data_IF_706833008195
#
_entry.id   IF_706833008195
#
_cell.length_a   1.000
_cell.length_b   1.000
_cell.length_c   1.000
_cell.angle_alpha   90.00
_cell.angle_beta   90.00
_cell.angle_gamma   90.00
#
_symmetry.space_group_name_H-M   'P 1'
#
loop_
_entity.id
_entity.type
_entity.pdbx_description
1 polymer ?
#
# COMPACT_ATOMS: atom_id res chain seq x y z
N UNK A 1 -0.41 -10.49 68.23
CA UNK A 1 -1.08 -9.95 67.94
C UNK A 1 -1.69 -9.82 66.91
N UNK A 2 -2.95 -10.56 66.65
CA UNK A 2 -4.03 -10.28 65.48
C UNK A 2 -4.54 -8.96 65.19
N UNK A 3 -3.58 -8.72 63.40
CA UNK A 3 -3.68 -7.30 63.04
C UNK A 3 -5.49 -7.99 62.74
N UNK A 4 -6.00 -7.24 62.79
CA UNK A 4 -7.70 -7.20 62.28
C UNK A 4 -7.71 -6.21 61.07
N UNK A 5 -7.25 -7.19 60.01
CA UNK A 5 -7.00 -6.58 58.83
C UNK A 5 -8.52 -6.00 58.41
N UNK A 6 -8.29 -4.46 58.44
CA UNK A 6 -10.22 -4.01 58.19
C UNK A 6 -10.07 -4.04 56.76
N UNK A 7 -11.06 -5.08 56.47
CA UNK A 7 -11.63 -5.47 55.25
C UNK A 7 -12.04 -4.24 54.39
N UNK A 8 -12.37 -3.36 54.38
CA UNK A 8 -12.00 -2.09 53.59
C UNK A 8 -10.82 -1.95 53.28
N UNK A 9 -9.72 -1.79 53.70
CA UNK A 9 -8.64 -1.76 53.26
C UNK A 9 -8.19 -2.87 52.18
N UNK A 10 -8.19 -3.48 52.49
CA UNK A 10 -8.27 -5.06 51.42
C UNK A 10 -9.19 -4.98 50.34
N UNK A 11 -10.53 -4.21 50.28
CA UNK A 11 -11.00 -3.97 49.01
C UNK A 11 -10.52 -2.77 48.87
N UNK A 12 -9.89 -2.05 48.85
CA UNK A 12 -9.34 -0.48 48.57
C UNK A 12 -8.06 -0.91 47.88
N UNK A 13 -7.39 -1.61 48.51
CA UNK A 13 -6.28 -2.16 47.75
C UNK A 13 -5.98 -2.71 46.09
N UNK A 14 -7.82 -4.14 46.59
CA UNK A 14 -7.81 -4.74 45.19
C UNK A 14 -8.38 -3.86 43.98
N UNK A 15 -9.45 -2.73 44.57
CA UNK A 15 -9.67 -1.45 43.36
C UNK A 15 -8.41 -1.46 42.94
N UNK A 16 -7.59 -0.70 43.74
CA UNK A 16 -6.46 0.20 43.19
C UNK A 16 -5.72 -0.83 42.17
N UNK A 17 -5.01 -2.29 42.63
CA UNK A 17 -4.42 -3.44 42.06
C UNK A 17 -5.14 -3.58 40.75
N UNK A 18 -5.95 -3.58 40.48
CA UNK A 18 -6.74 -4.07 39.32
C UNK A 18 -6.74 -2.34 38.11
N UNK A 19 -6.95 -1.75 38.61
CA UNK A 19 -6.72 0.12 38.00
C UNK A 19 -5.41 -0.31 37.41
N UNK A 20 -4.42 -0.61 38.18
CA UNK A 20 -3.04 -0.22 37.91
C UNK A 20 -2.59 -1.43 36.61
N UNK A 21 -3.41 -2.01 37.05
CA UNK A 21 -3.26 -3.02 35.83
C UNK A 21 -3.83 -3.30 34.47
N UNK A 22 -5.29 -2.54 34.73
CA UNK A 22 -6.10 -1.90 33.34
C UNK A 22 -5.11 -1.08 32.92
N UNK A 23 -4.44 0.00 33.48
CA UNK A 23 -3.51 0.96 32.79
C UNK A 23 -2.31 0.62 32.30
N UNK A 24 -1.81 -0.35 32.81
CA UNK A 24 -0.70 -1.14 32.08
C UNK A 24 -1.02 -2.02 30.86
N UNK A 25 -2.45 -2.59 30.51
CA UNK A 25 -2.07 -3.45 30.17
C UNK A 25 -3.12 -2.35 28.10
N UNK A 26 -3.52 -0.96 28.95
CA UNK A 26 -3.73 -0.27 27.97
C UNK A 26 -2.70 0.56 27.27
N UNK A 27 -1.54 0.66 27.78
CA UNK A 27 -0.52 1.49 27.39
C UNK A 27 0.23 0.59 26.29
N UNK A 28 0.28 -0.66 26.90
CA UNK A 28 0.74 -2.00 25.59
C UNK A 28 0.30 -1.93 24.64
N UNK A 29 -1.22 -1.95 24.46
CA UNK A 29 -2.32 -1.88 23.58
C UNK A 29 -2.10 -0.88 22.55
N UNK A 30 -2.05 0.19 22.95
CA UNK A 30 -1.91 1.64 22.14
C UNK A 30 -0.45 1.52 21.41
N UNK A 31 1.06 1.36 22.33
CA UNK A 31 1.57 1.01 21.51
C UNK A 31 2.20 0.13 20.50
N UNK A 32 1.17 -0.97 20.29
CA UNK A 32 0.91 -2.12 19.25
C UNK A 32 -0.19 -1.48 18.33
N UNK A 33 -1.03 -0.52 18.34
CA UNK A 33 -1.85 0.55 17.14
C UNK A 33 -1.40 0.80 16.40
N UNK A 34 0.26 1.74 17.49
CA UNK A 34 0.73 2.66 16.68
C UNK A 34 1.81 2.64 15.95
N UNK A 35 2.23 1.31 16.64
CA UNK A 35 3.18 0.58 15.57
C UNK A 35 2.49 0.27 14.41
N UNK A 36 1.54 -0.53 14.51
CA UNK A 36 0.80 -1.11 13.18
C UNK A 36 0.50 -0.49 12.34
N UNK A 37 -0.05 1.27 12.96
CA UNK A 37 -0.49 2.26 12.14
C UNK A 37 0.83 2.94 11.50
N UNK A 38 1.93 2.67 12.21
CA UNK A 38 2.96 3.61 11.53
C UNK A 38 3.73 2.17 9.89
N UNK A 39 3.31 1.00 10.30
CA UNK A 39 3.59 -0.21 9.00
C UNK A 39 2.94 0.52 7.87
N UNK A 40 1.75 0.35 8.19
CA UNK A 40 0.64 0.48 7.43
C UNK A 40 0.79 1.79 6.41
N UNK A 41 0.95 2.84 7.13
CA UNK A 41 1.25 4.05 6.68
C UNK A 41 2.47 4.17 5.52
N UNK A 42 3.54 3.56 6.20
CA UNK A 42 5.26 3.15 5.31
C UNK A 42 4.53 2.24 4.24
N UNK A 43 3.44 1.12 3.90
CA UNK A 43 2.91 0.37 3.31
C UNK A 43 2.03 1.25 2.11
N UNK A 44 1.50 2.37 2.77
CA UNK A 44 0.53 3.32 2.10
C UNK A 44 1.23 4.04 0.99
N UNK A 45 2.24 4.78 1.34
CA UNK A 45 3.29 5.63 1.29
C UNK A 45 4.03 4.67 0.04
N UNK A 46 4.60 3.85 0.16
CA UNK A 46 5.29 3.16 -0.79
C UNK A 46 4.23 2.54 -2.10
N UNK A 47 3.68 2.35 -1.51
CA UNK A 47 2.38 1.51 -2.74
C UNK A 47 1.81 3.22 -3.91
N UNK A 48 1.84 4.23 -2.96
CA UNK A 48 1.99 5.47 -3.53
C UNK A 48 3.06 5.71 -4.75
N UNK A 49 3.82 5.48 -3.97
CA UNK A 49 5.09 5.90 -5.08
C UNK A 49 5.29 5.10 -6.10
N UNK A 50 4.89 3.56 -5.65
CA UNK A 50 4.79 2.53 -6.82
C UNK A 50 4.11 2.83 -7.77
N UNK A 51 2.70 3.37 -7.22
CA UNK A 51 1.66 3.53 -8.20
C UNK A 51 2.33 4.94 -9.28
N UNK A 52 2.40 5.94 -8.59
CA UNK A 52 3.46 7.38 -9.26
C UNK A 52 4.45 7.05 -10.21
N UNK A 53 5.38 6.12 -9.80
CA UNK A 53 6.34 5.69 -10.58
C UNK A 53 5.61 4.75 -12.46
N UNK A 54 4.73 3.94 -12.11
CA UNK A 54 3.59 3.02 -12.53
C UNK A 54 2.91 4.10 -13.91
N UNK A 55 2.57 4.78 -13.00
CA UNK A 55 1.64 6.09 -14.00
C UNK A 55 2.98 6.73 -14.90
N UNK A 56 3.81 7.69 -14.66
CA UNK A 56 5.32 7.43 -15.36
C UNK A 56 5.38 6.94 -16.28
N UNK A 57 5.63 5.62 -16.10
CA UNK A 57 6.13 4.69 -16.97
C UNK A 57 4.83 4.61 -17.95
N UNK A 58 4.11 3.93 -17.54
CA UNK A 58 2.34 4.61 -18.56
C UNK A 58 2.32 5.93 -19.75
N UNK A 59 2.43 6.62 -18.93
CA UNK A 59 2.58 8.16 -19.55
C UNK A 59 3.80 8.17 -20.61
N UNK A 60 4.65 7.88 -20.41
CA UNK A 60 6.10 7.49 -21.26
C UNK A 60 6.20 6.48 -22.32
N UNK A 61 4.95 5.44 -21.80
CA UNK A 61 5.06 4.54 -22.58
C UNK A 61 3.51 4.48 -23.62
N UNK A 62 2.67 5.79 -23.36
CA UNK A 62 1.61 6.03 -24.06
C UNK A 62 1.85 7.17 -24.75
N UNK A 63 3.55 7.78 -24.85
CA UNK A 63 3.87 8.92 -25.83
C UNK A 63 3.71 8.63 -27.16
N UNK A 64 3.14 9.50 -27.79
CA UNK A 64 2.32 9.45 -29.38
C UNK A 64 3.25 8.66 -30.08
N UNK A 65 4.26 8.35 -30.58
CA UNK A 65 5.19 7.30 -31.24
C UNK A 65 5.07 6.24 -30.20
N UNK A 66 4.50 5.88 -29.36
CA UNK A 66 3.97 4.31 -28.98
C UNK A 66 2.12 3.97 -29.64
N UNK A 67 1.64 5.37 -29.41
CA UNK A 67 0.43 4.90 -30.28
C UNK A 67 0.26 4.85 -31.69
N UNK A 68 1.27 6.08 -32.41
CA UNK A 68 1.40 6.13 -33.50
C UNK A 68 1.54 4.58 -33.92
N UNK A 69 2.39 4.38 -33.59
CA UNK A 69 2.86 2.48 -33.47
C UNK A 69 1.87 1.70 -33.38
N UNK A 70 1.21 1.69 -32.75
CA UNK A 70 0.36 0.80 -32.02
C UNK A 70 -1.01 0.88 -33.61
N UNK A 71 -1.44 1.85 -33.88
CA UNK A 71 -2.20 2.44 -34.13
C UNK A 71 -1.72 1.70 -35.78
N UNK A 72 -0.51 2.27 -36.47
CA UNK A 72 -0.01 1.80 -37.27
C UNK A 72 0.13 -0.04 -37.66
N UNK A 73 0.36 -0.92 -36.98
CA UNK A 73 0.78 -2.57 -36.35
C UNK A 73 -0.83 -2.80 -36.49
N UNK A 74 -2.49 -1.78 -35.82
CA UNK A 74 -3.33 -2.46 -35.83
C UNK A 74 -4.45 -2.33 -36.65
N UNK A 75 -4.46 -0.94 -37.47
CA UNK A 75 -5.06 -0.48 -38.41
C UNK A 75 -4.34 -0.15 -39.93
N UNK A 76 -2.98 -1.03 -39.91
CA UNK A 76 -2.39 -0.56 -41.36
C UNK A 76 -2.10 0.05 -42.23
N UNK A 77 -1.72 1.37 -41.35
CA UNK A 77 -1.72 2.93 -41.63
C UNK A 77 -0.25 3.00 -41.64
N UNK A 78 0.08 3.78 -43.25
CA UNK A 78 1.62 4.28 -43.32
C UNK A 78 2.36 5.26 -43.09
N UNK A 79 3.12 6.15 -43.09
CA UNK A 79 3.25 7.47 -43.17
C UNK A 79 3.42 7.88 -44.56
N UNK A 80 3.33 9.14 -44.68
CA UNK A 80 3.33 10.14 -45.88
C UNK A 80 4.50 9.94 -46.55
N UNK A 81 4.75 9.15 -47.53
CA UNK A 81 6.25 8.84 -47.66
C UNK A 81 6.70 7.36 -47.97
N UNK A 82 6.14 6.46 -47.13
CA UNK A 82 6.80 5.05 -47.08
C UNK A 82 5.52 4.24 -48.54
N UNK A 83 6.70 3.74 -48.96
CA UNK A 83 6.48 2.39 -50.14
C UNK A 83 6.03 0.95 -49.57
N UNK A 84 4.90 1.02 -49.63
CA UNK A 84 4.86 -0.90 -49.23
C UNK A 84 5.49 -1.47 -50.39
N UNK A 85 6.20 -2.34 -50.09
CA UNK A 85 7.07 -3.77 -50.64
C UNK A 85 5.99 -4.69 -50.20
N UNK A 86 5.12 -4.86 -51.27
CA UNK A 86 4.21 -6.61 -50.79
C UNK A 86 5.56 -7.39 -52.08
N UNK A 87 5.91 -8.32 -50.88
CA UNK A 87 6.69 -9.26 -51.79
C UNK A 87 5.55 -10.24 -52.17
N UNK A 88 5.38 -10.35 -53.70
CA UNK A 88 4.69 -11.67 -54.15
C UNK A 88 5.19 -12.20 -54.59
N UNK A 89 6.27 -13.16 -53.59
CA UNK A 89 6.50 -14.74 -53.66
C UNK A 89 6.02 -15.50 -52.34
N UNK A 90 4.69 -16.29 -52.75
CA UNK A 90 4.30 -17.13 -52.65
C UNK A 90 3.16 -17.73 -53.94
N UNK A 91 3.79 -17.53 -55.15
CA UNK A 91 2.88 -18.48 -55.94
C UNK A 91 3.51 -19.95 -56.23
N UNK A 92 3.24 -20.79 -54.77
CA UNK A 92 3.55 -22.39 -55.55
C UNK A 92 2.46 -22.75 -54.51
#
# INVERSE_FOLDING_TARGET
MRKKFNIKNIVMITLIAIFCISIVRQELTMKRINSDIQGKQKQLQDLKNKNERLQEEVNQSTTDEYIERLARERLGMIKPGEKVIVNSDKTN
#
